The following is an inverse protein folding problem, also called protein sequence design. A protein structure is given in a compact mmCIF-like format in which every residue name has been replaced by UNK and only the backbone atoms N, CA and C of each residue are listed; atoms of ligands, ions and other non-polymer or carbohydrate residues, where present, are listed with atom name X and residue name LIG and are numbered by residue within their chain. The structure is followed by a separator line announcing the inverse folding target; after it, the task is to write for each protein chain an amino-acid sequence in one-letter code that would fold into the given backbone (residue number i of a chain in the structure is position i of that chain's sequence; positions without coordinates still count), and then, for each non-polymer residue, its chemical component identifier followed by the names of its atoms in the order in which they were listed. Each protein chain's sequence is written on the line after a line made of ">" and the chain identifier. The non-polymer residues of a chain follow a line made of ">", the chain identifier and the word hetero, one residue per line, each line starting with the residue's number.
data_IF_302484982166
#
_entry.id   IF_302484982166
#
_cell.length_a   1.000
_cell.length_b   1.000
_cell.length_c   1.000
_cell.angle_alpha   90.00
_cell.angle_beta   90.00
_cell.angle_gamma   90.00
#
_symmetry.space_group_name_H-M   'P 1'
#
loop_
_entity.id
_entity.type
_entity.pdbx_description
1 polymer ?
#
# COMPACT_ATOMS: atom_id res chain seq x y z
N UNK A 1 40.72 -15.38 29.33
CA UNK A 1 40.93 -14.01 28.64
C UNK A 1 40.27 -14.04 27.02
N UNK A 2 39.38 -15.18 26.65
CA UNK A 2 38.90 -15.30 25.38
C UNK A 2 37.60 -15.11 25.44
N UNK A 3 36.61 -15.57 26.48
CA UNK A 3 35.04 -14.99 26.59
C UNK A 3 34.41 -13.44 26.33
N UNK A 4 35.16 -12.71 26.87
CA UNK A 4 34.86 -11.34 26.53
C UNK A 4 35.02 -10.73 24.87
N UNK A 5 35.86 -11.25 25.05
CA UNK A 5 36.27 -10.88 22.67
C UNK A 5 35.19 -11.40 22.12
N UNK A 6 34.77 -13.06 22.46
CA UNK A 6 33.71 -13.51 22.00
C UNK A 6 32.28 -12.23 22.07
N UNK A 7 32.03 -12.07 23.33
CA UNK A 7 30.64 -11.17 23.78
C UNK A 7 30.72 -10.00 22.85
N UNK A 8 32.17 -9.60 22.67
CA UNK A 8 31.94 -7.94 22.03
C UNK A 8 32.04 -8.01 20.69
N UNK A 9 32.94 -9.42 19.57
CA UNK A 9 32.38 -9.55 18.34
C UNK A 9 30.90 -9.95 17.97
N UNK A 10 30.88 -10.66 19.22
CA UNK A 10 28.99 -10.90 18.74
C UNK A 10 28.39 -9.62 18.94
N UNK A 11 28.34 -8.88 19.73
CA UNK A 11 27.83 -7.55 19.87
C UNK A 11 27.70 -6.73 18.74
N UNK A 12 28.82 -6.89 18.40
CA UNK A 12 29.09 -5.58 16.94
C UNK A 12 28.60 -6.76 15.87
N UNK A 13 28.68 -7.63 15.80
CA UNK A 13 28.42 -8.24 14.35
C UNK A 13 26.64 -8.23 14.29
N UNK A 14 26.17 -8.36 16.03
CA UNK A 14 24.29 -8.12 15.81
C UNK A 14 23.96 -7.06 15.40
N UNK A 15 24.70 -5.54 15.62
CA UNK A 15 24.62 -4.21 15.36
C UNK A 15 24.73 -4.07 13.70
N UNK A 16 25.71 -4.79 13.48
CA UNK A 16 25.81 -4.76 11.91
C UNK A 16 24.48 -5.32 11.14
N UNK A 17 24.20 -6.60 11.29
CA UNK A 17 23.28 -7.48 10.95
C UNK A 17 21.80 -6.72 10.79
N UNK A 18 21.44 -6.01 11.88
CA UNK A 18 20.26 -4.99 12.34
C UNK A 18 20.29 -3.67 11.75
N UNK A 19 21.53 -3.57 11.59
CA UNK A 19 21.58 -1.94 10.63
C UNK A 19 21.51 -2.33 9.11
N UNK A 20 21.81 -3.27 8.22
CA UNK A 20 22.10 -3.67 7.39
C UNK A 20 20.42 -4.20 7.21
N UNK A 21 19.70 -5.08 7.92
CA UNK A 21 18.53 -5.41 7.67
C UNK A 21 17.18 -4.38 7.66
N UNK A 22 17.41 -3.06 8.52
CA UNK A 22 16.54 -1.90 8.66
C UNK A 22 17.05 -1.10 7.30
N UNK A 23 18.00 -1.49 6.55
CA UNK A 23 18.84 0.04 5.73
C UNK A 23 17.74 -1.21 3.90
N UNK A 24 18.10 -2.53 3.79
CA UNK A 24 17.26 -3.12 2.85
C UNK A 24 15.60 -2.98 3.08
N UNK A 25 15.07 -3.11 4.07
CA UNK A 25 13.97 -3.43 4.64
C UNK A 25 13.32 -1.50 4.33
N UNK A 26 13.56 -0.66 4.40
CA UNK A 26 13.98 1.02 4.15
C UNK A 26 13.66 1.29 2.19
N UNK A 27 14.73 0.30 2.24
CA UNK A 27 15.13 0.36 0.71
C UNK A 27 13.48 0.10 -0.18
N UNK A 28 13.77 -1.34 0.03
CA UNK A 28 12.24 -2.03 -0.33
C UNK A 28 11.08 -0.72 -0.17
N UNK A 29 10.68 -0.74 1.21
CA UNK A 29 9.52 0.34 1.39
C UNK A 29 9.32 1.38 0.43
N UNK A 30 10.87 2.23 0.37
CA UNK A 30 10.96 3.49 -0.52
C UNK A 30 10.57 2.80 -2.27
N UNK A 31 11.04 2.00 -2.42
CA UNK A 31 10.76 1.86 -4.12
C UNK A 31 9.06 1.44 -4.26
N UNK A 32 8.58 0.98 -3.13
CA UNK A 32 7.32 0.02 -3.10
C UNK A 32 6.10 1.41 -3.14
N UNK A 33 6.21 2.19 -2.29
CA UNK A 33 5.73 3.91 -2.15
C UNK A 33 6.36 4.24 -3.18
N UNK A 34 6.87 4.44 -3.93
CA UNK A 34 6.93 4.94 -5.10
C UNK A 34 6.28 4.65 -6.66
N UNK A 35 6.25 2.90 -6.67
CA UNK A 35 5.37 2.74 -7.77
C UNK A 35 4.55 2.32 -7.27
N UNK A 36 3.82 2.25 -6.34
CA UNK A 36 2.07 2.56 -6.11
C UNK A 36 1.20 3.78 -6.38
N UNK A 37 1.84 4.58 -6.46
CA UNK A 37 0.86 6.31 -7.00
C UNK A 37 1.27 6.32 -8.16
N UNK A 38 2.29 5.64 -8.75
CA UNK A 38 2.79 5.49 -10.37
C UNK A 38 1.53 4.57 -11.15
N UNK A 39 1.29 3.59 -10.44
CA UNK A 39 0.02 2.68 -10.64
C UNK A 39 -1.15 3.47 -10.28
N UNK A 40 -1.72 4.07 -9.98
CA UNK A 40 -2.76 4.71 -9.63
C UNK A 40 -3.09 5.24 -10.78
N UNK A 41 -1.67 6.30 -10.86
CA UNK A 41 -1.84 7.44 -11.83
C UNK A 41 -1.96 7.03 -13.54
N UNK A 42 -1.76 5.57 -13.62
CA UNK A 42 -1.65 4.46 -14.87
C UNK A 42 -3.56 4.26 -15.24
N UNK A 43 -4.06 3.55 -14.18
CA UNK A 43 -5.13 3.60 -13.98
C UNK A 43 -6.29 4.15 -13.58
N UNK A 44 -6.13 5.14 -13.36
CA UNK A 44 -7.18 6.38 -12.91
C UNK A 44 -7.68 6.90 -14.02
N UNK A 45 -8.71 7.33 -14.05
CA UNK A 45 -9.34 8.15 -15.45
C UNK A 45 -9.19 9.73 -14.72
N UNK A 46 -8.78 10.52 -15.82
CA UNK A 46 -8.53 12.05 -15.46
C UNK A 46 -8.80 12.81 -14.31
N UNK A 47 -10.47 12.65 -14.40
CA UNK A 47 -11.01 13.05 -13.20
C UNK A 47 -11.15 13.07 -12.29
N UNK A 48 -10.51 12.06 -11.75
CA UNK A 48 -10.30 11.09 -10.54
C UNK A 48 -9.20 10.69 -9.59
N UNK A 49 -7.82 11.44 -10.76
CA UNK A 49 -6.17 10.92 -10.23
C UNK A 49 -5.88 11.42 -8.82
N UNK A 50 -6.14 12.65 -8.45
CA UNK A 50 -5.92 13.13 -7.47
C UNK A 50 -6.62 12.78 -6.31
N UNK A 51 -7.85 12.52 -6.88
CA UNK A 51 -8.53 11.79 -5.60
C UNK A 51 -8.40 9.97 -4.84
N UNK A 52 -8.08 9.63 -5.85
CA UNK A 52 -7.14 7.99 -5.58
C UNK A 52 -5.61 8.12 -5.29
N UNK A 53 -4.73 9.08 -5.30
CA UNK A 53 -3.68 9.41 -5.00
C UNK A 53 -3.70 9.76 -3.56
N UNK A 54 -4.67 10.54 -3.19
CA UNK A 54 -4.95 11.23 -1.74
C UNK A 54 -5.32 10.04 -0.87
N UNK A 55 -6.52 9.37 -1.52
CA UNK A 55 -6.86 7.71 -1.06
C UNK A 55 -5.68 6.66 -0.30
N UNK A 56 -5.04 6.67 -1.17
CA UNK A 56 -3.76 5.78 -1.12
C UNK A 56 -3.07 6.48 0.02
N UNK A 57 -2.57 7.39 0.31
CA UNK A 57 -1.85 8.58 0.91
C UNK A 57 -2.79 8.78 2.74
N UNK A 58 -3.92 8.23 2.21
CA UNK A 58 -4.87 8.25 3.90
C UNK A 58 -4.69 6.57 4.14
N UNK A 59 -4.43 5.83 3.24
CA UNK A 59 -4.80 4.62 4.00
C UNK A 59 -3.27 4.08 4.71
N UNK A 60 -2.23 4.79 4.01
CA UNK A 60 -0.74 4.50 4.71
C UNK A 60 -0.79 5.04 6.17
N UNK A 61 -1.33 6.41 5.91
CA UNK A 61 -1.72 7.33 7.48
C UNK A 61 -2.58 6.53 7.95
N UNK A 62 -3.61 6.16 7.80
CA UNK A 62 -4.77 5.00 8.97
C UNK A 62 -3.84 4.33 9.36
N UNK A 63 -3.43 3.51 8.24
CA UNK A 63 -2.42 1.79 8.74
C UNK A 63 -1.02 2.26 9.72
N UNK A 64 -0.71 3.31 9.76
CA UNK A 64 0.35 3.86 10.47
C UNK A 64 -0.16 4.06 11.79
N UNK A 65 -1.15 4.88 12.13
CA UNK A 65 -1.45 5.46 13.17
C UNK A 65 -2.21 4.13 13.95
N UNK A 66 -2.95 3.00 13.49
CA UNK A 66 -3.83 2.03 13.96
C UNK A 66 -2.63 1.11 14.75
N UNK A 67 -1.12 1.16 13.45
CA UNK A 67 -0.10 0.25 13.95
C UNK A 67 0.77 1.13 15.47
N UNK A 68 0.69 2.30 15.99
CA UNK A 68 0.92 2.92 16.81
C UNK A 68 -0.21 2.62 17.69
N UNK A 69 -1.27 2.74 17.60
CA UNK A 69 -2.27 2.47 18.56
C UNK A 69 -2.58 1.40 19.55
N UNK A 70 -2.47 0.32 18.32
CA UNK A 70 -2.03 -1.37 18.57
C UNK A 70 -1.19 -2.09 19.36
N UNK A 71 0.24 -1.18 19.38
CA UNK A 71 1.39 -1.36 20.02
C UNK A 71 0.78 -1.41 21.64
N UNK A 72 -0.03 -0.96 22.38
CA UNK A 72 -0.51 -0.79 23.65
C UNK A 72 -1.02 -2.42 24.37
N UNK A 73 -1.44 -3.34 23.52
CA UNK A 73 -1.73 -4.47 23.75
C UNK A 73 -0.76 -5.89 23.93
N UNK A 74 0.42 -5.84 22.62
CA UNK A 74 1.13 -6.90 22.49
C UNK A 74 2.23 -6.78 21.44
N UNK A 75 3.68 -6.22 22.00
CA UNK A 75 4.85 -5.80 20.69
C UNK A 75 4.81 -7.17 20.19
N UNK A 76 5.20 -8.39 20.35
CA UNK A 76 6.00 -9.48 19.93
C UNK A 76 5.01 -9.92 18.47
N UNK A 77 3.32 -9.66 18.62
CA UNK A 77 2.40 -10.44 17.55
C UNK A 77 2.50 -9.35 16.22
N UNK A 78 2.90 -7.90 16.92
CA UNK A 78 2.83 -6.72 15.43
C UNK A 78 3.46 -6.49 14.77
N UNK A 79 5.29 -7.14 15.55
CA UNK A 79 6.44 -7.55 14.10
C UNK A 79 6.21 -8.35 13.32
N UNK A 80 5.49 -9.52 13.60
CA UNK A 80 5.50 -10.32 12.96
C UNK A 80 4.70 -10.32 11.65
N UNK A 81 3.28 -9.32 12.12
CA UNK A 81 2.11 -9.45 10.97
C UNK A 81 2.95 -8.11 10.22
N UNK A 82 3.38 -6.99 10.75
CA UNK A 82 3.85 -6.09 9.48
C UNK A 82 4.76 -7.03 8.72
N UNK A 83 5.86 -7.53 9.18
CA UNK A 83 6.47 -8.61 8.44
C UNK A 83 6.17 -9.10 7.55
N UNK A 84 5.05 -10.28 7.72
CA UNK A 84 4.44 -10.94 7.22
C UNK A 84 3.16 -9.89 5.86
N UNK A 85 2.73 -8.89 6.13
CA UNK A 85 2.40 -8.09 5.14
C UNK A 85 2.95 -7.63 4.30
N UNK A 86 4.07 -6.91 4.75
CA UNK A 86 5.39 -6.66 3.33
C UNK A 86 5.46 -7.73 2.90
N UNK A 87 5.90 -9.02 3.27
CA UNK A 87 6.04 -9.88 2.22
C UNK A 87 5.15 -10.18 1.04
N UNK A 88 3.83 -10.28 1.73
CA UNK A 88 2.53 -10.49 0.94
C UNK A 88 2.25 -9.21 -0.21
N UNK A 89 2.91 -8.01 0.13
CA UNK A 89 3.15 -7.01 -0.82
C UNK A 89 4.45 -7.21 -1.46
N UNK A 90 5.35 -7.34 -1.22
CA UNK A 90 6.78 -7.75 -2.17
C UNK A 90 5.96 -9.30 -3.07
N UNK A 91 5.05 -10.08 -2.63
CA UNK A 91 5.16 -11.25 -3.11
C UNK A 91 4.14 -10.71 -4.26
N UNK A 92 2.97 -9.43 -4.25
CA UNK A 92 2.02 -9.08 -5.05
C UNK A 92 2.68 -7.91 -6.09
N UNK A 93 3.93 -7.78 -5.73
CA UNK A 93 4.96 -6.68 -7.04
C UNK A 93 5.38 -7.72 -7.96
N UNK A 94 5.44 -9.54 -8.00
CA UNK A 94 6.12 -10.71 -8.16
C UNK A 94 4.76 -10.52 -9.54
N UNK A 95 3.59 -10.30 -9.45
CA UNK A 95 2.04 -10.06 -10.69
C UNK A 95 1.81 -8.78 -11.22
N UNK A 96 3.37 -7.89 -10.57
CA UNK A 96 2.60 -6.50 -11.47
C UNK A 96 3.02 -6.20 -12.73
N UNK A 97 2.00 -6.71 -13.67
CA UNK A 97 1.75 -6.40 -15.20
C UNK A 97 0.57 -5.24 -15.09
N UNK A 98 1.49 -3.83 -15.19
CA UNK A 98 1.04 -2.60 -15.48
C UNK A 98 0.59 -2.62 -16.70
N UNK A 99 -0.54 -1.65 -16.95
CA UNK A 99 -1.53 -2.00 -18.05
C UNK A 99 -1.01 -0.76 -18.78
N UNK A 100 0.11 -0.24 -18.68
CA UNK A 100 1.18 0.38 -19.88
C UNK A 100 2.02 -0.67 -20.15
N UNK A 101 2.96 -1.48 -19.33
CA UNK A 101 3.41 -2.70 -19.91
C UNK A 101 2.68 -3.62 -20.52
N UNK A 102 1.81 -4.43 -20.14
CA UNK A 102 0.77 -4.38 -21.00
C UNK A 102 0.77 -4.12 -22.12
N UNK A 103 0.30 -3.07 -23.19
CA UNK A 103 0.25 -2.32 -24.26
C UNK A 103 1.83 -2.68 -24.98
N UNK A 104 3.08 -2.02 -24.25
CA UNK A 104 4.08 -2.33 -24.56
C UNK A 104 4.57 -3.58 -24.94
N UNK A 105 4.13 -5.03 -24.45
CA UNK A 105 3.99 -5.89 -24.89
C UNK A 105 3.08 -6.53 -25.98
N UNK A 106 2.66 -6.12 -26.29
CA UNK A 106 1.60 -6.01 -27.70
C UNK A 106 0.28 -6.81 -27.19
N UNK A 107 -0.09 -7.14 -25.90
CA UNK A 107 -0.90 -7.70 -25.49
C UNK A 107 -2.21 -6.88 -25.31
N UNK A 108 -2.37 -5.89 -26.17
CA UNK A 108 -3.57 -5.35 -26.27
C UNK A 108 -5.15 -5.76 -25.62
N UNK A 109 -5.22 -7.06 -26.48
CA UNK A 109 -6.84 -7.72 -26.15
C UNK A 109 -7.08 -7.73 -24.78
N UNK A 110 -5.86 -8.31 -23.65
CA UNK A 110 -5.72 -8.46 -22.59
C UNK A 110 -6.29 -7.21 -21.56
N UNK A 111 -5.55 -5.99 -22.24
CA UNK A 111 -5.98 -5.05 -21.65
C UNK A 111 -7.34 -3.93 -21.38
N UNK A 112 -7.72 -4.57 -22.94
CA UNK A 112 -8.95 -3.70 -22.87
C UNK A 112 -9.70 -4.33 -22.24
N UNK A 113 -9.97 -5.87 -21.98
CA UNK A 113 -10.80 -6.36 -21.19
C UNK A 113 -10.33 -5.83 -19.85
N UNK A 114 -9.37 -5.93 -18.90
CA UNK A 114 -8.55 -5.16 -17.85
C UNK A 114 -9.34 -4.25 -17.32
N UNK A 115 -9.18 -3.21 -18.40
CA UNK A 115 -9.76 -1.96 -17.55
C UNK A 115 -11.23 -1.46 -18.32
N UNK A 116 -12.07 -2.18 -18.47
CA UNK A 116 -13.25 -2.00 -18.77
C UNK A 116 -14.46 -2.84 -17.54
N UNK A 117 -13.79 -3.74 -17.08
CA UNK A 117 -14.25 -4.55 -15.69
C UNK A 117 -13.24 -3.65 -14.44
N UNK A 118 -12.52 -2.91 -14.40
CA UNK A 118 -12.07 -1.67 -13.43
C UNK A 118 -13.00 -0.87 -13.58
N UNK A 119 -13.14 -0.25 -14.59
CA UNK A 119 -14.03 1.16 -14.78
C UNK A 119 -15.65 0.69 -14.29
N UNK A 120 -16.24 -0.24 -14.76
CA UNK A 120 -17.53 -1.29 -14.16
C UNK A 120 -17.42 -0.76 -12.72
N UNK A 121 -16.52 -1.65 -11.93
CA UNK A 121 -16.21 -1.61 -11.01
C UNK A 121 -16.64 -0.40 -10.12
N UNK A 122 -15.82 0.95 -10.67
CA UNK A 122 -15.28 2.21 -10.18
C UNK A 122 -17.10 2.63 -10.28
N UNK A 123 -17.17 2.68 -11.68
CA UNK A 123 -18.92 3.30 -12.15
C UNK A 123 -19.34 3.17 -10.83
N UNK A 124 -19.90 1.25 -10.50
CA UNK A 124 -20.55 1.13 -9.56
C UNK A 124 -20.62 1.60 -8.24
N UNK A 125 -19.23 2.17 -7.78
CA UNK A 125 -19.05 2.40 -6.06
C UNK A 125 -19.10 4.03 -6.58
N UNK A 126 -19.03 4.65 -7.38
CA UNK A 126 -18.77 5.82 -7.67
C UNK A 126 -20.72 6.39 -7.77
N UNK A 127 -21.57 5.19 -8.18
CA UNK A 127 -23.16 5.64 -8.30
C UNK A 127 -23.42 5.41 -6.96
N UNK A 128 -23.02 4.14 -6.31
CA UNK A 128 -23.49 3.96 -4.88
C UNK A 128 -22.63 5.43 -3.33
N UNK A 129 -21.97 6.25 -4.34
CA UNK A 129 -21.10 7.29 -3.40
C UNK A 129 -22.23 8.15 -3.75
N UNK A 130 -23.06 8.64 -5.04
CA UNK A 130 -23.64 9.66 -5.46
C UNK A 130 -24.79 8.94 -5.00
N UNK A 131 -25.19 8.30 -4.68
CA UNK A 131 -26.38 7.78 -4.28
C UNK A 131 -26.58 8.26 -2.42
N UNK A 132 -25.37 7.76 -2.06
CA UNK A 132 -25.46 8.21 -0.60
C UNK A 132 -25.06 9.12 -0.50
N UNK A 133 -24.54 10.71 -1.76
CA UNK A 133 -24.43 11.71 -0.92
C UNK A 133 -25.77 12.52 -1.65
N UNK A 134 -26.93 11.89 -2.38
CA UNK A 134 -27.78 12.30 -2.58
C UNK A 134 -28.40 12.35 -1.33
N UNK A 135 -28.80 11.06 -0.80
CA UNK A 135 -29.51 10.41 0.62
C UNK A 135 -28.94 11.88 1.65
N UNK A 136 -27.77 12.48 1.77
CA UNK A 136 -27.08 13.03 2.36
C UNK A 136 -28.27 14.58 2.36
N UNK A 137 -28.00 14.57 0.98
CA UNK A 137 -28.37 16.40 0.65
C UNK A 137 -29.76 16.22 0.97
N UNK A 138 -30.84 14.77 1.17
CA UNK A 138 -31.97 14.81 1.38
C UNK A 138 -32.36 15.08 2.77
N UNK A 139 -31.30 14.57 3.67
CA UNK A 139 -31.47 14.67 5.46
C UNK A 139 -30.98 16.03 5.88
N UNK A 140 -29.95 16.70 4.95
CA UNK A 140 -29.55 18.30 5.55
C UNK A 140 -30.80 19.14 5.24
N UNK A 141 -31.77 19.08 4.41
CA UNK A 141 -33.00 19.95 3.74
C UNK A 141 -34.19 19.49 5.14
N UNK A 142 -34.09 18.95 6.03
CA UNK A 142 -35.08 18.96 6.73
C UNK A 142 -34.87 20.22 7.88
N UNK A 143 -35.57 21.42 7.34
CA UNK A 143 -35.52 22.33 8.59
C UNK A 143 -36.05 21.54 10.10
N UNK A 144 -35.14 22.09 10.89
CA UNK A 144 -35.63 21.74 12.38
C UNK A 144 -37.05 22.70 12.65
#
# INVERSE_FOLDING_TARGET
>A
MRMSAAFYIAGWLVVYLSSYGRFLTGYGIGIVSYVEPVYIAEVAPSNLRGGLTTLNQLMICVGSSLAFVGNYHNMAKYSFNRACLLFCHACGFIFYSGPRWVAKVGLEKDFEVSLRDFLAKMLILLLKLLKFKHFLRSSNTCPC
#
